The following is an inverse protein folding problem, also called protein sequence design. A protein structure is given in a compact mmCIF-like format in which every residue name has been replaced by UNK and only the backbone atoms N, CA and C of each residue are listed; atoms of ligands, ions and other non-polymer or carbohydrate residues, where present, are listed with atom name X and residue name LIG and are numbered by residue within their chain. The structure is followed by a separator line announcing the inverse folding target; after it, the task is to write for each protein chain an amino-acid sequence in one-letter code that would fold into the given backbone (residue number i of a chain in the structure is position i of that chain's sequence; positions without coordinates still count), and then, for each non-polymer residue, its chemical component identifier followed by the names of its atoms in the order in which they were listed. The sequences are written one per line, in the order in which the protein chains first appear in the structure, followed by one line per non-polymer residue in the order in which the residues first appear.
data_IF_879934867992
#
_entry.id   IF_879934867992
#
_cell.length_a   1.000
_cell.length_b   1.000
_cell.length_c   1.000
_cell.angle_alpha   90.00
_cell.angle_beta   90.00
_cell.angle_gamma   90.00
#
_symmetry.space_group_name_H-M   'P 1'
#
loop_
_entity.id
_entity.type
_entity.pdbx_description
1 polymer ?
#
# COMPACT_ATOMS: atom_id res chain seq x y z
N UNK A 1 -71.25 37.66 7.85
CA UNK A 1 -70.66 36.20 8.52
C UNK A 1 -70.07 35.42 7.37
N UNK A 2 -68.87 35.59 7.54
CA UNK A 2 -67.82 35.35 6.61
C UNK A 2 -67.06 34.43 7.50
N UNK A 3 -67.23 33.13 6.85
CA UNK A 3 -66.57 31.72 7.17
C UNK A 3 -65.08 31.82 6.11
N UNK A 4 -63.97 32.02 6.89
CA UNK A 4 -62.34 31.99 6.26
C UNK A 4 -62.12 30.69 6.45
N UNK A 5 -61.86 30.20 4.91
CA UNK A 5 -61.97 28.69 4.63
C UNK A 5 -60.11 28.74 4.76
N UNK A 6 -59.19 27.81 5.85
CA UNK A 6 -58.17 27.59 6.12
C UNK A 6 -57.48 26.37 5.20
N UNK A 7 -57.17 26.45 3.99
CA UNK A 7 -56.43 25.71 3.39
C UNK A 7 -55.26 25.54 4.11
N UNK A 8 -55.02 24.61 4.85
CA UNK A 8 -53.98 24.07 5.33
C UNK A 8 -52.90 23.05 4.24
N UNK A 9 -51.92 24.21 3.80
CA UNK A 9 -51.10 22.97 2.89
C UNK A 9 -49.91 22.67 3.31
N UNK A 10 -50.40 21.31 3.40
CA UNK A 10 -49.59 19.89 4.13
C UNK A 10 -48.57 19.67 2.95
N UNK A 11 -47.60 20.54 2.78
CA UNK A 11 -46.15 20.27 2.40
C UNK A 11 -45.45 19.12 2.80
N UNK A 12 -45.67 17.97 2.17
CA UNK A 12 -45.31 16.24 2.06
C UNK A 12 -43.68 16.80 1.94
N UNK A 13 -43.16 17.05 3.34
CA UNK A 13 -41.47 16.81 2.64
C UNK A 13 -41.56 15.17 2.42
N UNK A 14 -41.51 14.69 1.01
CA UNK A 14 -41.22 13.96 0.80
C UNK A 14 -39.27 13.76 0.90
N UNK A 15 -38.91 13.35 1.73
CA UNK A 15 -37.57 13.43 2.15
C UNK A 15 -37.16 12.35 1.21
N UNK A 16 -36.84 12.88 0.14
CA UNK A 16 -35.87 11.65 -1.17
C UNK A 16 -35.14 11.61 -0.07
N UNK A 17 -34.75 10.54 0.22
CA UNK A 17 -33.72 9.03 0.73
C UNK A 17 -32.82 9.22 -0.08
N UNK A 18 -31.94 10.40 -1.16
CA UNK A 18 -30.92 10.07 -1.84
C UNK A 18 -30.04 9.04 -1.21
N UNK A 19 -30.40 7.40 -1.53
CA UNK A 19 -28.88 6.57 -1.47
C UNK A 19 -27.90 7.10 -2.48
N UNK A 20 -26.69 7.09 -1.49
CA UNK A 20 -25.60 7.58 -2.61
C UNK A 20 -25.61 6.69 -3.79
N UNK A 21 -25.55 7.19 -4.75
CA UNK A 21 -25.33 6.27 -5.92
C UNK A 21 -24.14 6.42 -6.71
N UNK A 22 -23.30 5.52 -7.18
CA UNK A 22 -22.57 5.93 -8.05
C UNK A 22 -22.36 4.95 -9.60
N UNK A 23 -22.27 5.21 -10.28
CA UNK A 23 -22.40 4.82 -11.85
C UNK A 23 -20.90 4.92 -12.62
N UNK A 24 -20.38 3.92 -13.47
CA UNK A 24 -19.81 4.22 -14.48
C UNK A 24 -20.57 4.70 -15.63
N UNK A 25 -19.83 5.66 -16.30
CA UNK A 25 -20.44 6.33 -17.15
C UNK A 25 -19.91 6.48 -18.55
N UNK A 26 -20.17 5.93 -19.94
CA UNK A 26 -18.93 6.02 -21.26
C UNK A 26 -19.77 7.91 -21.35
N UNK A 27 -18.09 7.91 -21.93
CA UNK A 27 -18.07 9.81 -22.27
C UNK A 27 -17.50 9.23 -23.60
N UNK A 28 -17.53 10.23 -24.61
CA UNK A 28 -16.57 10.67 -25.91
C UNK A 28 -15.48 10.06 -25.82
N UNK A 29 -14.94 10.19 -24.55
CA UNK A 29 -13.37 10.05 -24.61
C UNK A 29 -12.87 8.66 -23.60
N UNK A 30 -13.77 8.30 -23.59
CA UNK A 30 -13.58 6.83 -22.60
C UNK A 30 -14.82 6.78 -21.08
N UNK A 31 -14.41 6.60 -20.06
CA UNK A 31 -15.05 6.19 -18.83
C UNK A 31 -14.76 7.41 -17.96
N UNK A 32 -16.15 7.43 -17.19
CA UNK A 32 -16.06 8.50 -15.85
C UNK A 32 -16.83 7.78 -14.33
N UNK A 33 -16.32 7.44 -13.28
CA UNK A 33 -16.87 7.52 -12.40
C UNK A 33 -18.15 8.65 -11.96
N UNK A 34 -18.82 8.34 -11.32
CA UNK A 34 -19.90 9.64 -11.18
C UNK A 34 -20.60 9.24 -9.57
N UNK A 35 -20.32 9.96 -8.98
CA UNK A 35 -20.69 9.80 -8.01
C UNK A 35 -22.00 10.71 -7.42
N UNK A 36 -23.43 10.34 -7.10
CA UNK A 36 -24.40 11.43 -6.74
C UNK A 36 -24.81 11.99 -8.53
N UNK A 37 -24.51 11.48 -9.40
CA UNK A 37 -24.38 12.65 -10.69
C UNK A 37 -23.70 14.07 -11.14
N UNK A 38 -22.38 13.60 -10.39
CA UNK A 38 -21.23 14.04 -9.96
C UNK A 38 -19.66 13.58 -10.69
N UNK A 39 -18.97 13.89 -11.34
CA UNK A 39 -17.61 13.47 -11.54
C UNK A 39 -17.13 12.85 -10.31
N UNK A 40 -17.00 11.96 -10.16
CA UNK A 40 -15.97 11.28 -9.24
C UNK A 40 -14.51 10.60 -9.37
N UNK A 41 -13.16 11.25 -8.99
CA UNK A 41 -12.16 10.73 -9.82
C UNK A 41 -11.57 10.39 -8.02
N UNK A 42 -11.26 8.72 -8.20
CA UNK A 42 -11.23 8.16 -6.69
C UNK A 42 -9.47 8.63 -6.68
N UNK A 43 -9.11 9.29 -5.44
CA UNK A 43 -8.08 9.13 -4.96
C UNK A 43 -7.64 8.60 -3.28
N UNK A 44 -7.57 7.10 -3.79
CA UNK A 44 -7.28 6.68 -2.71
C UNK A 44 -6.50 5.80 -1.71
N UNK A 45 -6.30 5.08 -0.80
CA UNK A 45 -5.54 4.36 0.14
C UNK A 45 -5.77 2.99 0.35
N UNK A 46 -5.47 2.05 0.10
CA UNK A 46 -5.99 0.65 0.61
C UNK A 46 -5.14 0.36 2.23
N UNK A 47 -6.26 0.40 3.31
CA UNK A 47 -6.76 0.57 4.58
C UNK A 47 -7.02 1.29 5.56
N UNK A 48 -7.44 1.21 6.33
CA UNK A 48 -8.87 1.80 7.09
C UNK A 48 -8.41 2.41 8.31
N UNK A 49 -6.98 2.67 8.69
CA UNK A 49 -6.63 3.46 9.68
C UNK A 49 -6.35 4.93 9.84
N UNK A 50 -6.27 5.70 10.68
CA UNK A 50 -6.13 6.97 10.71
C UNK A 50 -7.00 7.95 9.38
N UNK A 51 -8.54 7.91 9.33
CA UNK A 51 -8.98 8.24 8.40
C UNK A 51 -9.29 9.52 8.37
N UNK A 52 -8.94 10.36 9.52
CA UNK A 52 -8.81 12.24 9.74
C UNK A 52 -7.10 11.91 8.90
N UNK A 53 -6.45 11.66 8.48
CA UNK A 53 -5.23 11.63 8.34
C UNK A 53 -5.04 11.68 6.45
N UNK A 54 -6.30 10.95 6.18
CA UNK A 54 -6.83 10.43 4.65
C UNK A 54 -7.11 11.77 3.95
N UNK A 55 -8.01 11.87 4.98
CA UNK A 55 -8.54 13.38 4.40
C UNK A 55 -7.48 14.44 4.19
N UNK A 56 -6.89 14.58 5.42
CA UNK A 56 -5.83 15.52 5.80
C UNK A 56 -4.95 15.86 4.24
N UNK A 57 -4.36 14.44 3.56
CA UNK A 57 -3.74 14.25 2.38
C UNK A 57 -4.35 14.37 1.22
N UNK A 58 -5.46 14.97 1.30
CA UNK A 58 -6.38 15.14 0.68
C UNK A 58 -6.69 13.83 -0.57
N UNK A 59 -6.73 12.82 0.07
CA UNK A 59 -7.57 11.01 -0.23
C UNK A 59 -9.11 11.55 0.04
N UNK A 60 -9.92 10.94 -0.72
CA UNK A 60 -11.21 10.99 -0.81
C UNK A 60 -12.10 9.50 -0.74
N UNK A 61 -11.21 8.24 -1.04
CA UNK A 61 -11.46 7.02 -0.70
C UNK A 61 -10.40 6.19 0.12
N UNK A 62 -11.08 5.52 0.63
CA UNK A 62 -9.79 3.93 1.51
C UNK A 62 -10.79 2.80 0.58
N UNK A 63 -9.61 1.56 0.73
CA UNK A 63 -10.61 0.14 0.04
C UNK A 63 -9.59 -0.56 0.81
N UNK A 64 -11.07 -1.56 1.40
CA UNK A 64 -10.84 -2.88 2.33
C UNK A 64 -10.76 -3.99 1.64
N UNK A 65 -10.18 -5.50 2.19
CA UNK A 65 -10.17 -6.84 1.15
C UNK A 65 -10.70 -7.20 2.30
N UNK A 66 -11.97 -7.40 3.28
CA UNK A 66 -12.57 -7.96 3.91
C UNK A 66 -13.76 -7.15 4.50
N UNK A 67 -14.96 -8.01 5.37
CA UNK A 67 -15.94 -7.30 5.84
C UNK A 67 -16.06 -7.18 7.38
N UNK A 68 -15.16 -8.13 8.13
CA UNK A 68 -15.40 -8.51 9.62
C UNK A 68 -15.43 -6.85 10.24
N UNK A 69 -15.04 -5.59 9.57
CA UNK A 69 -15.27 -4.57 10.62
C UNK A 69 -15.77 -3.28 9.75
N UNK A 70 -16.42 -4.17 8.74
CA UNK A 70 -17.77 -2.88 7.88
C UNK A 70 -18.09 -2.06 8.40
N UNK A 71 -18.71 -2.35 9.02
CA UNK A 71 -20.07 -1.36 9.92
C UNK A 71 -19.04 -0.50 10.50
N UNK A 72 -18.16 -0.71 11.17
CA UNK A 72 -17.04 -0.07 11.83
C UNK A 72 -16.67 1.34 10.89
N UNK A 73 -15.84 0.85 9.50
CA UNK A 73 -15.23 1.20 8.96
C UNK A 73 -16.24 2.00 8.10
N UNK A 74 -17.69 2.13 7.30
CA UNK A 74 -18.11 2.49 6.74
C UNK A 74 -18.91 3.78 7.60
N UNK A 75 -19.44 3.70 8.99
CA UNK A 75 -19.99 4.62 9.92
C UNK A 75 -18.88 5.56 9.62
N UNK A 76 -17.16 5.44 10.31
CA UNK A 76 -16.49 6.44 10.13
C UNK A 76 -15.88 6.78 8.87
N UNK A 77 -15.95 5.96 8.10
CA UNK A 77 -15.93 6.88 6.74
C UNK A 77 -16.72 7.93 6.04
N UNK A 78 -18.22 7.42 6.41
CA UNK A 78 -19.02 8.72 6.30
C UNK A 78 -18.88 9.85 7.37
N UNK A 79 -18.54 9.67 8.66
CA UNK A 79 -18.49 10.81 9.34
C UNK A 79 -17.17 11.37 9.25
N UNK A 80 -16.24 11.05 8.34
CA UNK A 80 -14.86 11.41 7.74
C UNK A 80 -15.32 12.10 6.32
N UNK A 81 -16.37 12.17 5.93
CA UNK A 81 -16.19 12.20 4.04
C UNK A 81 -15.90 12.15 2.90
N UNK A 82 -15.34 10.35 3.98
CA UNK A 82 -14.87 9.56 3.05
C UNK A 82 -15.69 8.50 2.02
N UNK A 83 -15.59 7.92 0.91
CA UNK A 83 -15.84 6.86 0.28
C UNK A 83 -15.13 5.43 0.33
N UNK A 84 -15.85 3.98 0.47
CA UNK A 84 -15.10 3.00 0.52
C UNK A 84 -15.36 2.04 -0.34
N UNK A 85 -14.28 1.35 -0.87
CA UNK A 85 -13.88 0.49 -2.13
C UNK A 85 -14.25 -1.06 -0.49
N UNK A 86 -15.54 -1.09 -0.72
CA UNK A 86 -15.81 -2.61 0.26
C UNK A 86 -15.39 -3.83 -0.49
N UNK A 87 -14.54 -4.24 0.34
CA UNK A 87 -13.95 -5.61 -0.22
C UNK A 87 -14.77 -6.97 0.14
N UNK A 88 -14.95 -8.06 -0.86
CA UNK A 88 -15.35 -9.15 -0.52
C UNK A 88 -14.59 -9.86 -0.57
N UNK A 89 -13.97 -10.84 0.43
CA UNK A 89 -12.63 -12.29 0.52
C UNK A 89 -13.49 -12.98 0.03
N UNK A 90 -13.49 -13.31 -1.64
CA UNK A 90 -14.05 -14.42 -1.96
C UNK A 90 -12.45 -15.62 -1.85
N UNK A 91 -12.44 -16.64 -1.22
CA UNK A 91 -11.59 -17.67 -0.94
C UNK A 91 -10.57 -18.25 -1.76
N UNK A 92 -9.22 -17.85 -1.89
CA UNK A 92 -8.29 -18.63 -2.47
C UNK A 92 -7.98 -20.40 -2.47
N UNK A 93 -7.90 -20.77 -3.83
CA UNK A 93 -7.52 -21.80 -4.03
C UNK A 93 -6.00 -22.37 -3.35
N UNK A 94 -5.35 -21.23 -3.68
CA UNK A 94 -3.79 -21.50 -2.80
C UNK A 94 -4.47 -21.39 -1.41
N UNK A 95 -5.42 -21.26 -0.63
CA UNK A 95 -5.81 -21.05 0.86
C UNK A 95 -6.51 -23.01 1.19
N UNK A 96 -6.55 -23.47 -0.07
CA UNK A 96 -7.13 -24.73 0.13
C UNK A 96 -9.04 -24.79 -0.20
N UNK A 97 -9.29 -23.80 -0.97
CA UNK A 97 -10.39 -23.46 -0.98
C UNK A 97 -11.05 -24.58 -2.40
N UNK A 98 -11.75 -24.98 -2.89
CA UNK A 98 -12.43 -26.06 -3.91
C UNK A 98 -13.44 -25.53 -4.66
N UNK A 99 -12.68 -24.82 -5.83
CA UNK A 99 -13.91 -24.36 -6.78
C UNK A 99 -15.23 -25.72 -7.36
N UNK A 100 -14.65 -26.71 -7.08
CA UNK A 100 -15.58 -27.73 -7.58
C UNK A 100 -16.84 -28.79 -6.90
N UNK A 101 -16.31 -27.64 -5.20
CA UNK A 101 -17.00 -28.50 -4.43
C UNK A 101 -18.74 -27.09 -4.29
N UNK A 102 -19.69 -27.39 -5.10
CA UNK A 102 -20.81 -26.43 -5.38
C UNK A 102 -21.28 -26.03 -4.08
N UNK A 103 -21.37 -26.88 -2.56
CA UNK A 103 -21.97 -26.46 -1.25
C UNK A 103 -20.83 -25.45 -0.93
N UNK A 104 -19.33 -25.80 -0.74
CA UNK A 104 -18.64 -24.83 -0.64
C UNK A 104 -18.97 -23.34 -1.20
N UNK A 105 -19.11 -23.17 -2.59
CA UNK A 105 -19.58 -22.40 -3.21
C UNK A 105 -21.00 -21.76 -3.55
N UNK A 106 -21.66 -22.16 -2.81
CA UNK A 106 -22.78 -21.65 -2.51
C UNK A 106 -23.13 -21.53 -1.12
N UNK A 107 -22.24 -22.16 -0.19
CA UNK A 107 -22.47 -21.55 0.83
C UNK A 107 -21.51 -19.89 0.93
N UNK A 108 -20.33 -19.98 0.37
CA UNK A 108 -19.87 -18.84 0.14
C UNK A 108 -20.54 -17.28 -0.59
N UNK A 109 -21.24 -17.99 -1.46
CA UNK A 109 -22.27 -16.66 -2.10
C UNK A 109 -23.13 -16.49 -1.26
N UNK A 110 -24.18 -17.43 -0.78
CA UNK A 110 -25.03 -17.33 0.61
C UNK A 110 -24.99 -16.15 1.67
N UNK A 111 -23.63 -16.30 2.02
CA UNK A 111 -22.58 -15.18 2.78
C UNK A 111 -22.94 -13.88 2.13
N UNK A 112 -22.15 -13.65 1.26
CA UNK A 112 -21.92 -12.65 0.80
C UNK A 112 -23.63 -12.03 0.15
N UNK A 113 -23.95 -12.44 -0.13
CA UNK A 113 -25.68 -11.97 -0.15
C UNK A 113 -26.10 -11.33 1.01
N UNK A 114 -25.94 -11.91 2.44
CA UNK A 114 -26.26 -11.28 3.83
C UNK A 114 -25.33 -10.23 3.53
N UNK A 115 -24.60 -10.17 3.26
CA UNK A 115 -23.11 -9.05 3.68
C UNK A 115 -23.74 -7.72 2.46
N UNK A 116 -24.23 -8.17 1.55
CA UNK A 116 -24.56 -6.65 0.26
C UNK A 116 -25.89 -6.07 0.49
N UNK A 117 -27.01 -7.15 1.03
CA UNK A 117 -28.14 -6.70 1.47
C UNK A 117 -28.25 -6.04 2.71
N UNK A 118 -26.90 -6.06 3.66
CA UNK A 118 -26.68 -5.15 4.90
C UNK A 118 -26.42 -4.08 4.75
N UNK A 119 -24.96 -4.12 3.58
CA UNK A 119 -24.66 -2.91 3.36
C UNK A 119 -24.73 -2.06 2.26
N UNK A 120 -25.73 -2.49 1.23
CA UNK A 120 -25.82 -1.71 0.28
C UNK A 120 -26.90 -0.20 0.27
N UNK A 121 -27.00 0.10 0.75
CA UNK A 121 -27.63 1.32 1.60
C UNK A 121 -26.93 2.40 1.98
N UNK A 122 -25.79 2.11 2.53
CA UNK A 122 -24.68 2.76 3.35
C UNK A 122 -23.88 4.02 2.37
N UNK A 123 -24.27 4.85 3.40
CA UNK A 123 -23.81 6.48 2.31
C UNK A 123 -22.38 6.39 1.68
N UNK A 124 -21.49 5.58 2.96
CA UNK A 124 -20.23 5.88 2.76
C UNK A 124 -19.79 4.60 0.88
N UNK A 125 -20.38 3.71 1.00
CA UNK A 125 -20.08 2.60 0.13
C UNK A 125 -20.03 3.10 -1.43
N UNK A 126 -19.15 2.86 -2.01
CA UNK A 126 -18.64 3.60 -3.25
C UNK A 126 -18.88 2.29 -4.49
N UNK A 127 -17.90 1.20 -3.89
CA UNK A 127 -17.79 -0.04 -5.00
C UNK A 127 -17.54 -1.20 -3.95
N UNK A 128 -18.46 -2.28 -5.12
CA UNK A 128 -18.08 -3.70 -4.24
C UNK A 128 -16.70 -4.26 -4.97
N UNK A 129 -15.74 -4.47 -4.12
CA UNK A 129 -14.90 -5.48 -4.65
C UNK A 129 -14.34 -6.87 -4.22
N UNK A 130 -15.37 -7.82 -5.72
CA UNK A 130 -15.74 -9.24 -5.36
C UNK A 130 -14.42 -9.89 -5.95
N UNK A 131 -13.75 -10.10 -4.44
CA UNK A 131 -12.07 -11.02 -4.35
C UNK A 131 -11.06 -9.92 -4.52
N UNK A 132 -10.29 -10.21 -3.98
CA UNK A 132 -8.99 -9.96 -4.58
C UNK A 132 -7.71 -10.84 -4.77
N UNK A 133 -7.06 -10.62 -6.08
CA UNK A 133 -6.04 -12.04 -6.07
C UNK A 133 -6.14 -13.04 -6.29
N UNK A 134 -7.65 -13.57 -6.30
CA UNK A 134 -7.74 -15.22 -6.76
C UNK A 134 -7.14 -15.62 -7.47
N UNK A 135 -6.39 -15.11 -8.32
CA UNK A 135 -5.50 -15.51 -9.55
C UNK A 135 -4.53 -15.68 -9.31
N UNK A 136 -4.26 -15.62 -8.46
CA UNK A 136 -2.39 -15.55 -7.54
C UNK A 136 -2.09 -17.39 -7.55
N UNK A 137 -1.46 -17.87 -8.54
CA UNK A 137 -0.97 -19.57 -7.73
C UNK A 137 -2.47 -20.56 -7.89
N UNK A 138 -3.38 -19.71 -8.73
CA UNK A 138 -5.02 -20.88 -9.13
C UNK A 138 -4.42 -21.39 -9.84
N UNK A 139 -5.69 -22.51 -10.01
CA UNK A 139 -5.61 -23.70 -11.57
C UNK A 139 -7.13 -24.01 -11.77
N UNK A 140 -7.42 -23.65 -10.82
CA UNK A 140 -8.84 -23.71 -10.98
C UNK A 140 -10.33 -22.42 -11.92
N UNK A 141 -10.35 -22.87 -13.19
CA UNK A 141 -11.11 -21.09 -13.43
C UNK A 141 -12.53 -21.02 -13.22
N UNK A 142 -13.02 -21.89 -12.33
CA UNK A 142 -14.37 -21.94 -11.35
C UNK A 142 -14.35 -20.96 -10.51
N UNK A 143 -12.96 -20.02 -10.50
CA UNK A 143 -13.44 -19.19 -9.12
C UNK A 143 -13.80 -17.92 -10.26
N UNK A 144 -13.69 -17.94 -11.47
CA UNK A 144 -14.36 -16.73 -12.33
C UNK A 144 -16.01 -16.90 -12.26
N UNK A 145 -16.48 -18.07 -12.06
CA UNK A 145 -17.71 -18.28 -12.15
C UNK A 145 -18.53 -17.73 -10.94
N UNK A 146 -17.78 -18.44 -9.75
CA UNK A 146 -18.43 -18.00 -8.41
C UNK A 146 -18.35 -16.12 -7.56
N UNK A 147 -16.95 -15.57 -8.43
CA UNK A 147 -17.12 -13.99 -8.87
C UNK A 147 -18.25 -13.77 -9.46
N UNK A 148 -18.67 -13.83 -10.70
CA UNK A 148 -20.09 -13.78 -11.35
C UNK A 148 -21.17 -14.14 -10.71
N UNK A 149 -21.23 -15.19 -10.02
CA UNK A 149 -22.46 -14.84 -9.25
C UNK A 149 -22.63 -14.53 -8.26
N UNK A 150 -21.83 -13.77 -7.81
CA UNK A 150 -21.38 -12.72 -6.62
C UNK A 150 -21.90 -10.94 -7.16
N UNK A 151 -20.93 -10.88 -8.66
CA UNK A 151 -21.40 -9.66 -9.04
C UNK A 151 -23.03 -9.63 -9.73
N UNK A 152 -23.07 -10.77 -10.05
CA UNK A 152 -24.91 -10.52 -10.70
C UNK A 152 -26.04 -10.39 -9.57
N UNK A 153 -25.31 -11.51 -8.18
CA UNK A 153 -26.47 -10.72 -7.22
C UNK A 153 -26.12 -9.52 -6.63
N UNK A 154 -25.45 -8.90 -6.51
CA UNK A 154 -25.35 -7.57 -6.24
C UNK A 154 -25.80 -6.45 -7.58
N UNK A 155 -26.04 -6.51 -8.98
CA UNK A 155 -26.48 -5.94 -10.06
C UNK A 155 -28.02 -6.27 -9.54
N UNK A 156 -28.68 -6.91 -9.36
CA UNK A 156 -29.96 -7.35 -8.83
C UNK A 156 -30.37 -6.70 -7.62
N UNK A 157 -29.48 -6.99 -6.31
CA UNK A 157 -29.78 -6.20 -5.24
C UNK A 157 -29.26 -5.10 -4.98
N UNK A 158 -28.75 -4.12 -5.47
CA UNK A 158 -27.81 -3.20 -5.75
C UNK A 158 -27.26 -2.62 -6.84
N UNK A 159 -28.34 -1.93 -7.35
CA UNK A 159 -28.64 -0.85 -8.88
C UNK A 159 -27.48 0.11 -8.56
N UNK A 160 -26.80 0.85 -7.58
CA UNK A 160 -26.65 1.84 -7.02
C UNK A 160 -25.12 2.08 -7.06
N UNK A 161 -24.49 0.61 -6.63
CA UNK A 161 -22.87 0.64 -6.73
C UNK A 161 -22.37 -0.23 -8.07
N UNK A 162 -22.00 -0.08 -8.26
CA UNK A 162 -20.71 -0.77 -9.64
C UNK A 162 -20.18 -2.21 -8.45
N UNK A 163 -19.91 -2.74 -9.49
CA UNK A 163 -18.59 -3.93 -9.15
C UNK A 163 -17.45 -3.89 -9.91
N UNK A 164 -16.10 -4.56 -9.11
CA UNK A 164 -15.20 -4.71 -9.94
C UNK A 164 -14.50 -6.19 -9.19
N UNK A 165 -13.74 -6.77 -9.42
CA UNK A 165 -12.79 -7.64 -9.48
C UNK A 165 -11.27 -7.51 -9.66
N UNK A 166 -10.62 -7.98 -8.57
CA UNK A 166 -9.27 -7.51 -8.29
C UNK A 166 -7.95 -8.62 -8.93
N UNK A 167 -7.19 -8.39 -9.59
CA UNK A 167 -6.20 -9.27 -10.20
C UNK A 167 -4.91 -9.00 -9.34
N UNK A 168 -4.08 -10.04 -9.70
CA UNK A 168 -2.09 -9.54 -8.67
C UNK A 168 -1.44 -9.55 -10.10
N UNK A 169 -1.59 -8.20 -10.95
CA UNK A 169 -0.98 -7.81 -12.00
C UNK A 169 -1.82 -8.04 -13.14
N UNK A 170 -1.34 -7.63 -14.51
CA UNK A 170 -2.40 -7.87 -15.49
C UNK A 170 -2.07 -8.83 -16.42
N UNK A 171 -2.54 -9.74 -16.65
CA UNK A 171 -2.67 -10.55 -17.67
C UNK A 171 -3.30 -11.10 -18.91
N UNK A 172 -2.84 -11.42 -19.56
CA UNK A 172 -3.83 -11.60 -20.61
C UNK A 172 -4.94 -12.74 -20.84
N UNK A 173 -4.29 -13.55 -19.96
CA UNK A 173 -5.17 -14.85 -19.58
C UNK A 173 -6.49 -14.62 -18.85
N UNK A 174 -6.10 -13.70 -17.41
CA UNK A 174 -6.86 -13.00 -16.53
C UNK A 174 -7.85 -12.55 -17.50
N UNK A 175 -7.46 -11.39 -18.25
CA UNK A 175 -8.12 -10.58 -18.81
C UNK A 175 -9.19 -10.94 -19.87
N UNK A 176 -9.10 -12.22 -20.48
CA UNK A 176 -10.08 -12.92 -21.27
C UNK A 176 -10.88 -13.81 -20.00
N UNK A 177 -10.63 -14.81 -19.12
CA UNK A 177 -11.68 -14.98 -18.55
C UNK A 177 -12.46 -14.20 -17.89
N UNK A 178 -12.22 -13.04 -17.29
CA UNK A 178 -13.25 -11.98 -17.19
C UNK A 178 -14.04 -11.31 -17.74
N UNK A 179 -13.31 -11.02 -18.78
CA UNK A 179 -14.30 -10.72 -20.17
C UNK A 179 -15.50 -11.56 -20.60
N UNK A 180 -15.02 -13.52 -20.77
CA UNK A 180 -15.67 -14.30 -21.01
C UNK A 180 -16.58 -14.80 -19.80
N UNK A 181 -16.21 -14.50 -18.65
CA UNK A 181 -17.47 -15.29 -17.82
C UNK A 181 -17.90 -14.64 -16.79
N UNK A 182 -17.16 -13.05 -16.76
CA UNK A 182 -17.95 -11.88 -15.34
C UNK A 182 -18.36 -10.72 -16.24
N UNK A 183 -19.57 -11.45 -16.82
CA UNK A 183 -20.28 -9.74 -17.79
C UNK A 183 -20.75 -9.08 -16.74
N UNK A 184 -21.06 -9.23 -15.50
CA UNK A 184 -21.33 -8.52 -14.44
C UNK A 184 -20.65 -8.07 -13.27
N UNK A 185 -19.12 -7.45 -14.27
CA UNK A 185 -18.08 -6.74 -13.30
C UNK A 185 -17.67 -5.16 -14.70
N UNK A 186 -18.14 -4.75 -14.00
CA UNK A 186 -18.25 -3.51 -14.20
C UNK A 186 -16.74 -2.40 -14.59
N UNK A 187 -15.77 -2.94 -13.46
CA UNK A 187 -14.46 -2.25 -13.86
C UNK A 187 -13.47 -3.47 -13.31
N UNK A 188 -12.57 -3.21 -14.33
CA UNK A 188 -11.38 -4.21 -14.05
C UNK A 188 -10.32 -3.44 -12.74
N UNK A 189 -10.54 -4.21 -11.80
CA UNK A 189 -9.25 -3.84 -11.09
C UNK A 189 -8.00 -4.66 -10.99
N UNK A 190 -6.80 -3.78 -10.37
CA UNK A 190 -5.32 -4.12 -10.78
C UNK A 190 -4.48 -3.78 -9.60
N UNK A 191 -3.42 -4.75 -9.12
CA UNK A 191 -2.94 -4.99 -8.21
C UNK A 191 -1.59 -4.64 -8.79
N UNK A 192 -0.48 -3.85 -8.63
CA UNK A 192 0.63 -3.99 -9.76
C UNK A 192 2.04 -2.70 -9.08
N UNK A 193 2.86 -2.93 -9.11
CA UNK A 193 3.94 -2.65 -8.43
C UNK A 193 4.94 -2.06 -9.39
N UNK A 194 5.74 -2.53 -9.56
CA UNK A 194 7.04 -2.20 -10.68
C UNK A 194 6.25 -2.36 -12.66
N UNK A 195 5.64 -3.08 -12.47
CA UNK A 195 4.81 -3.26 -13.83
C UNK A 195 3.61 -2.19 -14.04
N UNK A 196 3.33 -1.06 -13.12
CA UNK A 196 2.31 -0.25 -13.64
C UNK A 196 2.21 0.83 -14.28
N UNK A 197 3.57 0.96 -15.19
CA UNK A 197 3.63 1.42 -16.48
C UNK A 197 3.05 1.08 -17.60
N UNK A 198 3.10 -0.43 -17.86
CA UNK A 198 2.62 -0.64 -18.58
C UNK A 198 1.36 -1.13 -18.58
N UNK A 199 0.33 -1.02 -17.40
CA UNK A 199 -0.99 -1.04 -17.86
C UNK A 199 -1.61 -0.22 -18.48
N UNK A 200 -1.51 0.55 -18.85
CA UNK A 200 -2.18 1.64 -19.95
C UNK A 200 -2.23 1.22 -21.16
N UNK A 201 -1.13 0.89 -21.36
CA UNK A 201 -0.97 -0.09 -23.01
C UNK A 201 -1.18 -1.75 -23.22
N UNK A 202 -1.64 -1.99 -22.27
CA UNK A 202 -1.67 -3.65 -22.11
C UNK A 202 -2.95 -4.15 -21.88
N UNK A 203 -3.56 -3.11 -21.27
CA UNK A 203 -5.04 -3.61 -20.77
C UNK A 203 -6.05 -3.54 -21.91
N UNK A 204 -6.18 -2.83 -22.60
CA UNK A 204 -6.72 -3.20 -23.97
C UNK A 204 -6.32 -3.98 -24.99
N UNK A 205 -5.12 -4.30 -24.89
CA UNK A 205 -4.31 -4.85 -26.08
C UNK A 205 -4.58 -6.13 -25.61
N UNK A 206 -5.00 -6.92 -24.27
CA UNK A 206 -5.34 -8.07 -23.80
C UNK A 206 -6.99 -8.10 -23.87
N UNK A 207 -7.88 -7.20 -24.50
CA UNK A 207 -9.23 -6.84 -25.00
C UNK A 207 -10.40 -6.71 -23.86
N UNK A 208 -9.70 -5.94 -22.73
CA UNK A 208 -10.57 -4.95 -21.94
C UNK A 208 -11.01 -3.66 -22.34
N UNK A 209 -12.52 -3.97 -22.47
CA UNK A 209 -13.17 -2.30 -23.22
C UNK A 209 -13.10 -1.82 -22.82
N UNK A 210 -13.37 -1.68 -21.12
CA UNK A 210 -14.12 -1.26 -20.19
C UNK A 210 -13.13 -0.24 -19.35
N UNK A 211 -13.26 0.20 -18.24
CA UNK A 211 -12.69 1.21 -17.44
C UNK A 211 -12.11 0.16 -16.06
N UNK A 212 -11.11 0.87 -15.98
CA UNK A 212 -10.05 -0.18 -14.53
C UNK A 212 -9.65 0.58 -13.73
N UNK A 213 -9.51 0.70 -12.48
CA UNK A 213 -8.66 0.93 -11.60
C UNK A 213 -7.02 0.39 -11.31
N UNK A 214 -6.34 0.98 -10.23
CA UNK A 214 -5.15 0.45 -9.68
C UNK A 214 -5.07 0.33 -8.51
N UNK A 215 -5.60 -0.70 -7.62
CA UNK A 215 -6.12 -1.05 -6.44
C UNK A 215 -5.39 -1.16 -5.36
N UNK A 216 -3.58 -1.42 -5.92
CA UNK A 216 -2.47 -1.65 -5.28
C UNK A 216 -1.73 -1.36 -5.60
N UNK A 217 -0.71 -0.05 -4.93
CA UNK A 217 0.60 0.03 -5.95
C UNK A 217 0.98 0.76 -4.89
N UNK A 218 2.56 1.05 -5.09
CA UNK A 218 3.42 1.27 -3.55
C UNK A 218 5.29 1.52 -4.71
N UNK A 219 5.70 0.99 -3.61
CA UNK A 219 7.36 0.72 -4.49
C UNK A 219 7.08 -0.33 -4.98
N UNK A 220 8.49 -0.85 -5.31
CA UNK A 220 8.97 -2.10 -6.18
C UNK A 220 8.23 -3.16 -5.16
N UNK A 221 7.58 -4.57 -5.27
CA UNK A 221 8.05 -5.50 -4.72
C UNK A 221 9.36 -6.35 -4.56
N UNK A 222 8.87 -7.02 -3.33
CA UNK A 222 10.96 -7.62 -3.27
C UNK A 222 10.79 -8.62 -4.58
N UNK A 223 10.13 -8.69 -5.14
CA UNK A 223 10.13 -9.69 -6.46
C UNK A 223 10.46 -8.70 -7.35
N UNK A 224 10.52 -7.84 -7.44
CA UNK A 224 10.98 -6.91 -8.59
C UNK A 224 12.16 -6.07 -8.01
N UNK A 225 13.16 -6.31 -7.10
CA UNK A 225 13.84 -5.64 -6.04
C UNK A 225 15.47 -6.14 -6.46
N UNK A 226 16.49 -5.20 -6.56
CA UNK A 226 17.71 -6.20 -6.68
C UNK A 226 18.09 -7.19 -5.80
N UNK A 227 18.52 -7.55 -5.70
CA UNK A 227 19.10 -8.93 -5.07
C UNK A 227 20.59 -8.65 -4.33
N UNK A 228 20.83 -9.35 -2.98
CA UNK A 228 22.27 -9.45 -2.53
C UNK A 228 22.71 -10.77 -3.58
N UNK A 229 23.97 -11.33 -3.71
CA UNK A 229 25.12 -12.54 -4.21
C UNK A 229 24.09 -13.50 -3.25
N UNK A 230 23.85 -13.44 -2.08
CA UNK A 230 22.89 -14.27 -1.08
C UNK A 230 21.44 -14.43 -1.24
N UNK A 231 20.78 -13.49 -2.36
CA UNK A 231 19.72 -13.75 -2.52
C UNK A 231 18.81 -12.71 -1.73
N UNK A 232 19.28 -12.54 -1.10
CA UNK A 232 17.95 -11.12 -0.44
C UNK A 232 17.66 -9.90 -1.11
N UNK A 233 16.98 -9.74 -0.90
CA UNK A 233 15.82 -8.38 -1.50
C UNK A 233 16.51 -7.05 -1.35
N UNK A 234 16.93 -6.03 -1.51
CA UNK A 234 17.60 -4.44 -1.23
C UNK A 234 16.40 -3.67 -1.39
N UNK A 235 15.55 -3.25 -0.24
CA UNK A 235 14.91 -2.51 0.33
C UNK A 235 14.72 -1.16 -0.43
N UNK A 236 14.30 -0.33 -1.36
CA UNK A 236 14.38 1.04 -1.14
C UNK A 236 13.75 2.04 0.14
N UNK A 237 14.87 3.21 0.48
CA UNK A 237 14.61 3.38 1.36
C UNK A 237 13.41 4.82 1.60
N UNK A 238 13.29 5.36 2.41
CA UNK A 238 11.79 5.85 2.71
C UNK A 238 11.85 7.31 1.53
N UNK A 239 12.96 7.74 0.87
CA UNK A 239 13.03 8.79 0.18
C UNK A 239 13.19 8.46 -1.54
N UNK A 240 13.48 6.91 -1.84
CA UNK A 240 13.24 6.74 -2.65
C UNK A 240 11.93 5.73 -3.04
N UNK A 241 10.98 5.78 -2.14
CA UNK A 241 9.94 5.49 -2.21
C UNK A 241 8.65 6.40 -2.25
N UNK A 242 9.22 7.31 -1.86
CA UNK A 242 8.47 9.27 -2.11
C UNK A 242 8.40 9.13 -3.14
N UNK A 243 10.12 9.09 -4.08
CA UNK A 243 10.16 9.66 -5.52
C UNK A 243 8.85 8.27 -6.24
N UNK A 244 9.22 6.86 -5.69
CA UNK A 244 8.17 5.97 -6.63
C UNK A 244 6.83 6.09 -6.49
N UNK A 245 6.45 6.66 -5.38
CA UNK A 245 4.80 7.28 -5.53
C UNK A 245 4.48 8.33 -6.00
N UNK A 246 5.25 9.51 -5.76
CA UNK A 246 5.20 10.33 -6.44
C UNK A 246 5.43 10.30 -8.05
N UNK A 247 6.25 9.51 -8.77
CA UNK A 247 6.26 9.54 -10.13
C UNK A 247 5.72 8.28 -10.37
N UNK A 248 5.28 7.22 -9.83
CA UNK A 248 3.73 6.62 -10.49
C UNK A 248 2.66 7.31 -10.94
N UNK A 249 2.55 8.24 -9.80
CA UNK A 249 0.97 8.89 -9.18
C UNK A 249 0.94 9.52 -11.05
N UNK A 250 1.80 10.28 -10.76
CA UNK A 250 2.05 11.50 -11.92
C UNK A 250 2.11 10.45 -13.68
N UNK A 251 3.16 9.93 -13.64
CA UNK A 251 3.07 9.87 -15.16
C UNK A 251 2.54 8.52 -15.53
N UNK A 252 1.77 7.49 -14.56
CA UNK A 252 0.40 6.40 -15.18
C UNK A 252 -0.17 6.24 -14.59
N UNK A 253 -0.99 7.07 -13.38
CA UNK A 253 -2.28 7.29 -12.97
C UNK A 253 -3.01 8.26 -13.52
N UNK A 254 -2.37 9.75 -13.21
CA UNK A 254 -3.15 11.32 -13.34
C UNK A 254 -3.14 11.31 -14.76
N UNK A 255 -2.48 10.68 -15.59
CA UNK A 255 -2.58 10.54 -17.20
C UNK A 255 -3.56 9.81 -18.15
N UNK A 256 -4.07 8.94 -17.05
CA UNK A 256 -4.96 8.17 -17.89
C UNK A 256 -6.30 8.04 -17.32
N UNK A 257 -6.94 9.22 -16.80
CA UNK A 257 -8.09 9.39 -16.00
C UNK A 257 -9.46 9.27 -17.40
N UNK A 258 -9.07 8.85 -18.20
CA UNK A 258 -9.95 8.88 -19.61
C UNK A 258 -10.54 7.48 -19.22
N UNK A 259 -9.72 6.42 -18.80
CA UNK A 259 -9.93 4.77 -18.80
C UNK A 259 -9.77 4.45 -17.24
N UNK A 260 -8.92 4.65 -16.62
CA UNK A 260 -8.42 4.31 -15.20
C UNK A 260 -9.46 5.85 -14.28
N UNK A 261 -10.01 5.17 -13.51
CA UNK A 261 -11.47 6.31 -12.35
C UNK A 261 -10.29 6.53 -11.44
N UNK A 262 -8.76 5.97 -11.28
CA UNK A 262 -8.17 6.11 -9.78
C UNK A 262 -7.58 5.15 -9.30
N UNK A 263 -7.40 5.46 -8.14
CA UNK A 263 -6.39 4.35 -7.43
C UNK A 263 -6.71 4.15 -5.95
N UNK A 264 -5.60 3.21 -5.19
CA UNK A 264 -5.75 3.00 -4.07
C UNK A 264 -4.09 2.52 -3.65
N UNK A 265 -3.52 3.74 -2.98
CA UNK A 265 -1.95 3.28 -2.70
C UNK A 265 -2.00 2.43 -1.48
N UNK A 266 -1.12 1.94 -1.58
CA UNK A 266 -0.95 0.52 -0.70
C UNK A 266 0.59 0.80 0.23
N UNK A 267 0.61 0.33 1.29
CA UNK A 267 -0.52 0.37 2.49
C UNK A 267 -0.38 1.34 3.26
N UNK A 268 -2.09 1.67 3.42
CA UNK A 268 -2.15 2.92 4.31
C UNK A 268 -2.34 2.10 5.85
N UNK A 269 -1.41 1.81 6.60
CA UNK A 269 -1.44 0.93 7.66
C UNK A 269 0.23 0.77 7.90
N UNK A 270 0.81 -0.51 8.94
CA UNK A 270 1.91 -0.70 9.35
C UNK A 270 1.60 -2.33 8.78
N UNK A 271 2.38 -3.21 7.98
CA UNK A 271 2.63 -4.92 7.90
C UNK A 271 4.07 -5.25 7.73
N UNK A 272 4.61 -6.41 8.49
CA UNK A 272 5.45 -6.81 8.45
C UNK A 272 5.08 -8.18 6.81
N UNK A 273 5.48 -7.89 5.75
CA UNK A 273 5.67 -8.28 4.06
C UNK A 273 7.39 -8.25 4.14
N UNK A 274 8.16 -9.49 4.15
CA UNK A 274 9.63 -9.46 3.84
C UNK A 274 10.21 -8.48 4.83
N UNK A 275 10.07 -6.96 5.58
CA UNK A 275 10.28 -6.51 6.04
C UNK A 275 9.20 -5.75 6.91
N UNK A 276 9.42 -5.04 8.14
CA UNK A 276 8.19 -4.15 8.65
C UNK A 276 8.07 -2.88 8.10
N UNK A 277 8.82 -2.34 7.31
CA UNK A 277 9.05 -1.26 6.32
C UNK A 277 8.69 -1.50 4.68
N UNK A 278 8.65 -2.32 4.23
CA UNK A 278 8.33 -3.05 2.84
C UNK A 278 7.02 -2.09 1.90
N UNK A 279 5.73 -2.34 2.58
CA UNK A 279 5.00 -1.06 2.05
C UNK A 279 4.19 -0.50 3.02
N UNK A 280 4.27 -0.34 4.36
CA UNK A 280 3.51 0.40 5.89
C UNK A 280 4.51 2.10 5.32
N UNK A 281 3.19 2.60 5.37
CA UNK A 281 2.58 4.10 4.98
C UNK A 281 2.51 4.44 7.12
N UNK A 282 2.87 3.73 7.41
CA UNK A 282 2.90 4.20 8.71
C UNK A 282 4.17 3.08 9.44
N UNK A 283 4.48 3.58 10.59
CA UNK A 283 5.89 2.69 11.01
C UNK A 283 4.55 1.82 12.17
N UNK A 284 5.04 0.79 12.72
CA UNK A 284 4.39 -0.31 13.67
C UNK A 284 3.62 1.16 14.84
N UNK A 285 4.42 1.66 15.40
CA UNK A 285 4.00 3.30 16.35
C UNK A 285 3.19 3.60 16.01
N UNK A 286 2.36 3.71 14.81
CA UNK A 286 1.61 4.66 13.38
C UNK A 286 1.79 6.11 13.25
N UNK A 287 3.68 5.84 13.09
CA UNK A 287 4.05 7.39 13.18
C UNK A 287 4.15 7.25 11.78
N UNK A 288 3.94 8.30 10.81
CA UNK A 288 3.46 8.44 9.52
C UNK A 288 4.76 8.90 8.70
N UNK A 289 5.52 7.98 7.46
CA UNK A 289 6.29 7.81 6.84
C UNK A 289 6.58 8.53 5.97
N UNK A 290 7.82 9.06 5.25
CA UNK A 290 8.16 10.00 4.08
C UNK A 290 7.15 9.32 2.78
N UNK A 291 6.50 8.78 2.32
CA UNK A 291 6.28 8.10 1.27
C UNK A 291 4.71 8.79 1.51
N UNK A 292 3.89 9.12 2.29
CA UNK A 292 2.80 9.89 2.65
C UNK A 292 3.18 11.18 1.90
N UNK A 293 4.30 11.82 2.36
CA UNK A 293 4.46 13.51 1.63
C UNK A 293 4.36 13.41 0.14
N UNK A 294 4.46 12.19 -0.49
CA UNK A 294 4.29 12.19 -2.02
C UNK A 294 2.88 12.25 -2.28
N UNK A 295 1.98 11.06 -1.69
CA UNK A 295 0.59 10.99 -1.59
C UNK A 295 0.05 12.80 -1.51
N UNK A 296 0.24 13.38 -0.42
CA UNK A 296 -0.41 14.55 0.63
C UNK A 296 -0.07 15.66 -1.33
N UNK A 297 1.23 15.78 -1.54
CA UNK A 297 1.53 16.27 -2.75
C UNK A 297 1.08 16.32 -4.27
N UNK A 298 0.90 14.60 -4.75
CA UNK A 298 -0.38 14.43 -5.91
C UNK A 298 -1.49 14.45 -5.45
N UNK A 299 -2.35 14.28 -4.32
CA UNK A 299 -3.32 14.30 -4.54
C UNK A 299 -4.12 15.70 -4.28
N UNK A 300 -3.17 17.01 -3.62
CA UNK A 300 -3.77 18.12 -3.18
C UNK A 300 -3.18 19.12 -4.09
N UNK A 301 -1.86 18.46 -5.01
CA UNK A 301 -1.57 19.71 -5.77
C UNK A 301 -0.45 20.66 -5.17
N UNK A 302 -0.56 20.93 -3.71
CA UNK A 302 0.26 21.67 -3.22
C UNK A 302 1.75 21.17 -2.36
N UNK A 303 2.60 22.38 -2.57
CA UNK A 303 3.58 22.01 -1.45
C UNK A 303 3.33 21.52 -0.51
N UNK A 304 4.37 21.02 0.15
CA UNK A 304 4.26 20.20 1.64
C UNK A 304 4.48 21.30 2.81
N UNK A 305 3.57 21.67 3.70
CA UNK A 305 4.30 22.75 4.81
C UNK A 305 4.78 22.48 5.98
N UNK A 306 5.24 20.94 5.90
CA UNK A 306 6.16 20.06 7.03
C UNK A 306 6.32 19.06 6.37
N UNK A 307 7.04 18.57 5.46
CA UNK A 307 8.38 17.47 5.03
C UNK A 307 8.51 16.33 6.31
N UNK A 308 8.74 15.50 5.66
CA UNK A 308 9.30 14.09 6.88
C UNK A 308 10.93 14.65 6.42
N UNK A 309 11.89 14.13 7.53
CA UNK A 309 13.11 13.59 7.10
C UNK A 309 13.44 13.17 5.65
N UNK A 310 14.42 13.81 4.84
CA UNK A 310 14.82 12.83 3.65
C UNK A 310 16.23 12.22 3.78
N UNK A 311 16.65 11.55 3.30
CA UNK A 311 17.30 10.32 3.66
C UNK A 311 18.53 10.79 2.45
N UNK A 312 19.28 11.28 2.53
CA UNK A 312 20.67 11.56 1.29
C UNK A 312 21.38 10.14 0.79
N UNK A 313 22.01 9.67 2.12
CA UNK A 313 22.99 8.29 2.23
C UNK A 313 22.79 7.77 3.26
N UNK A 314 22.57 6.19 3.21
CA UNK A 314 23.21 5.31 4.26
C UNK A 314 23.99 4.45 3.93
N UNK A 315 25.16 4.20 4.98
CA UNK A 315 26.22 3.49 4.38
C UNK A 315 26.46 2.35 5.81
N UNK A 316 26.83 1.23 5.41
CA UNK A 316 27.71 0.50 6.84
C UNK A 316 29.48 0.00 6.42
N UNK A 317 30.14 0.63 7.07
CA UNK A 317 31.40 0.35 6.78
C UNK A 317 31.91 1.19 5.22
N UNK A 318 31.12 2.29 5.13
CA UNK A 318 31.56 3.04 3.93
C UNK A 318 30.39 2.27 2.78
N UNK A 319 30.64 1.05 2.84
CA UNK A 319 29.76 0.64 1.45
C UNK A 319 27.79 0.87 2.17
N UNK A 320 27.35 0.64 0.64
CA UNK A 320 25.97 0.64 0.56
C UNK A 320 25.10 -0.48 0.34
N UNK A 321 24.07 -1.22 -0.01
CA UNK A 321 22.96 -2.13 0.36
C UNK A 321 23.85 -3.46 -1.04
N UNK A 322 24.04 -2.19 -2.30
CA UNK A 322 24.57 -3.12 -3.42
C UNK A 322 25.84 -3.27 -3.48
N UNK A 323 26.79 -2.88 -2.75
CA UNK A 323 27.89 -3.76 -2.46
C UNK A 323 28.41 -4.72 -2.14
N UNK A 324 27.25 -5.42 -1.29
CA UNK A 324 27.21 -6.98 -0.79
C UNK A 324 27.70 -7.25 0.35
N UNK A 325 27.48 -6.66 1.42
CA UNK A 325 28.30 -6.39 2.60
C UNK A 325 28.85 -7.89 3.08
N UNK A 326 29.88 -7.98 3.52
CA UNK A 326 30.36 -8.95 4.44
C UNK A 326 30.86 -8.64 5.63
N UNK A 327 30.57 -9.22 6.79
CA UNK A 327 31.25 -8.77 7.92
C UNK A 327 31.62 -9.83 8.79
N UNK A 328 32.95 -9.80 9.13
CA UNK A 328 33.41 -10.60 10.50
C UNK A 328 32.66 -10.94 11.46
N UNK A 329 32.39 -12.29 11.43
CA UNK A 329 31.45 -12.52 13.10
C UNK A 329 32.21 -12.14 14.45
N UNK A 330 31.36 -11.13 15.19
CA UNK A 330 31.82 -10.24 16.37
C UNK A 330 32.81 -9.43 15.87
N UNK A 331 32.98 -8.77 14.60
CA UNK A 331 33.54 -7.52 14.30
C UNK A 331 33.28 -6.32 14.75
N UNK A 332 33.78 -5.34 14.75
CA UNK A 332 33.09 -3.88 14.73
C UNK A 332 33.52 -2.92 13.75
N UNK A 333 32.47 -2.85 13.21
CA UNK A 333 32.12 -2.09 12.46
C UNK A 333 31.20 -0.55 12.54
N UNK A 334 31.13 0.41 12.04
CA UNK A 334 30.37 1.94 11.72
C UNK A 334 29.26 1.78 10.99
N UNK A 335 28.15 2.24 10.92
CA UNK A 335 27.19 2.68 9.98
C UNK A 335 27.13 4.11 10.43
N UNK A 336 27.06 5.01 9.69
CA UNK A 336 26.33 6.07 9.11
C UNK A 336 24.82 6.64 7.97
N UNK A 337 23.94 7.38 8.92
CA UNK A 337 23.31 7.99 8.20
C UNK A 337 23.38 9.72 7.64
N UNK A 338 22.82 9.97 6.41
CA UNK A 338 22.87 11.64 6.09
C UNK A 338 21.46 11.50 5.83
N UNK A 339 20.95 12.47 6.57
CA UNK A 339 19.76 13.68 6.08
C UNK A 339 19.85 14.89 6.16
N UNK A 340 18.69 15.51 5.33
CA UNK A 340 18.31 16.72 5.14
C UNK A 340 16.35 16.95 5.73
N UNK A 341 16.80 17.94 6.33
CA UNK A 341 15.76 18.29 6.91
C UNK A 341 15.08 19.52 6.20
N UNK A 342 13.96 19.69 6.24
CA UNK A 342 13.31 21.04 5.73
C UNK A 342 14.06 22.63 6.52
N UNK A 343 13.91 23.37 5.19
CA UNK A 343 14.98 24.78 5.82
C UNK A 343 14.13 25.31 7.28
N UNK A 344 15.55 25.74 8.00
CA UNK A 344 15.39 26.13 9.24
C UNK A 344 14.81 25.10 10.39
N UNK A 345 14.64 23.90 10.16
CA UNK A 345 15.15 22.87 10.26
C UNK A 345 16.09 22.65 11.78
N UNK A 346 15.94 22.48 13.11
CA UNK A 346 16.63 21.68 14.16
C UNK A 346 17.23 20.73 14.04
N UNK A 347 18.39 20.36 13.32
CA UNK A 347 19.07 19.36 13.40
C UNK A 347 18.82 18.18 14.84
N UNK A 348 19.36 18.83 16.09
CA UNK A 348 19.51 18.56 17.57
C UNK A 348 17.76 17.81 17.92
N UNK A 349 16.90 18.31 17.20
CA UNK A 349 15.43 17.47 17.81
C UNK A 349 15.52 16.51 16.61
N UNK A 350 15.87 16.12 15.74
CA UNK A 350 15.97 14.61 14.88
C UNK A 350 16.48 13.72 15.82
N UNK A 351 15.23 12.26 16.21
CA UNK A 351 15.71 11.29 17.13
C UNK A 351 16.30 10.48 16.04
N UNK A 352 17.31 9.53 16.33
CA UNK A 352 17.60 8.19 15.49
C UNK A 352 17.43 6.73 16.19
N UNK A 353 16.56 6.10 15.89
CA UNK A 353 16.98 4.39 16.10
C UNK A 353 17.28 3.68 15.20
N UNK A 354 18.10 2.98 15.87
CA UNK A 354 18.88 2.19 14.98
C UNK A 354 18.91 0.76 15.58
N UNK A 355 18.30 -0.63 14.80
CA UNK A 355 18.22 -2.21 14.84
C UNK A 355 18.74 -2.78 14.36
N UNK A 356 19.29 -4.05 14.74
CA UNK A 356 20.01 -4.86 13.97
C UNK A 356 18.87 -6.46 14.29
N UNK A 357 18.87 -6.49 13.35
CA UNK A 357 17.29 -8.04 12.91
C UNK A 357 17.94 -8.86 12.03
N UNK A 358 17.78 -9.94 12.33
CA UNK A 358 17.97 -11.45 11.69
C UNK A 358 17.03 -11.02 10.52
N UNK A 359 17.82 -11.43 9.19
CA UNK A 359 17.23 -11.43 7.70
C UNK A 359 15.39 -12.24 7.82
N UNK A 360 14.26 -11.42 7.00
CA UNK A 360 13.04 -12.66 7.40
C UNK A 360 13.39 -14.14 7.10
N UNK A 361 12.97 -15.22 6.89
CA UNK A 361 12.76 -16.57 6.55
C UNK A 361 11.17 -16.84 6.20
N UNK A 362 10.05 -16.12 6.86
CA UNK A 362 9.23 -16.26 6.60
C UNK A 362 8.37 -15.30 5.64
N UNK A 363 9.15 -15.84 4.44
CA UNK A 363 8.09 -15.17 2.92
C UNK A 363 7.12 -16.32 2.47
N UNK A 364 5.75 -14.93 2.49
CA UNK A 364 4.51 -15.58 1.91
C UNK A 364 4.47 -14.60 0.24
N UNK A 365 3.24 -15.39 0.03
CA UNK A 365 2.38 -14.60 -1.47
C UNK A 365 1.41 -13.85 -1.08
N UNK A 366 1.16 -12.77 -2.04
CA UNK A 366 -0.42 -12.09 -1.93
C UNK A 366 -0.50 -11.36 -0.40
N UNK A 367 0.46 -11.11 0.19
CA UNK A 367 0.19 -10.29 1.60
C UNK A 367 -0.44 -11.55 2.19
N UNK A 368 -0.52 -12.86 2.50
CA UNK A 368 -0.47 -13.55 3.73
C UNK A 368 0.28 -12.89 5.03
N UNK A 369 0.09 -13.58 6.12
CA UNK A 369 0.37 -12.56 7.34
C UNK A 369 1.75 -13.37 7.53
N UNK A 370 3.14 -13.03 8.08
CA UNK A 370 4.63 -13.32 7.90
C UNK A 370 4.83 -13.02 9.64
N UNK A 371 5.79 -13.69 10.00
CA UNK A 371 6.25 -13.76 11.15
C UNK A 371 7.76 -12.26 11.02
N UNK A 372 7.08 -11.77 12.36
CA UNK A 372 8.46 -10.61 12.36
C UNK A 372 10.00 -11.47 12.88
N UNK A 373 10.49 -10.90 11.86
CA UNK A 373 12.40 -11.32 12.64
C UNK A 373 12.88 -10.74 13.50
N UNK A 374 13.37 -11.66 14.29
CA UNK A 374 13.88 -11.05 15.46
C UNK A 374 14.87 -10.35 15.52
N UNK A 375 14.65 -9.36 16.43
CA UNK A 375 15.64 -8.18 16.90
C UNK A 375 16.47 -8.64 17.89
N UNK A 376 17.79 -8.19 17.19
CA UNK A 376 19.58 -8.72 18.04
C UNK A 376 19.90 -7.38 18.79
N UNK A 377 19.61 -7.43 20.26
CA UNK A 377 19.94 -6.17 21.21
C UNK A 377 21.36 -6.72 21.81
N UNK A 378 22.08 -5.40 22.21
CA UNK A 378 22.87 -5.08 22.68
C UNK A 378 24.45 -4.81 22.32
N UNK A 379 24.30 -5.14 20.60
CA UNK A 379 24.93 -5.05 19.21
C UNK A 379 25.39 -3.86 18.85
N UNK A 380 24.71 -2.54 19.15
CA UNK A 380 25.09 -1.24 18.83
C UNK A 380 25.08 -0.44 20.06
N UNK A 381 26.40 0.32 19.62
CA UNK A 381 26.91 1.33 20.50
C UNK A 381 26.70 2.52 19.63
N UNK A 382 26.12 3.71 20.83
CA UNK A 382 25.78 4.69 20.24
C UNK A 382 27.22 5.81 20.42
N UNK A 383 27.16 6.88 19.48
CA UNK A 383 28.49 7.96 19.61
C UNK A 383 27.55 8.58 19.91
N UNK A 384 28.68 10.52 20.21
CA UNK A 384 28.14 11.83 20.13
C UNK A 384 27.99 12.18 19.22
N UNK A 385 27.69 11.32 17.96
CA UNK A 385 26.96 11.93 17.01
C UNK A 385 25.79 10.96 16.66
N UNK A 386 24.49 11.57 16.59
CA UNK A 386 22.94 10.81 16.85
C UNK A 386 23.14 9.50 15.21
N UNK A 387 23.85 10.55 14.45
CA UNK A 387 23.69 9.78 12.76
C UNK A 387 24.51 8.44 12.38
N UNK A 388 25.73 8.52 13.71
CA UNK A 388 26.79 7.33 13.37
C UNK A 388 26.41 6.60 14.38
N UNK A 389 27.04 5.20 14.53
CA UNK A 389 26.58 4.10 15.61
C UNK A 389 28.33 3.69 14.97
N UNK A 390 28.55 2.64 16.70
CA UNK A 390 29.45 1.61 16.68
C UNK A 390 28.49 0.32 16.82
N UNK A 391 28.87 -0.95 15.85
CA UNK A 391 28.08 -2.36 16.19
C UNK A 391 28.98 -3.28 15.88
N UNK A 392 28.70 -3.98 16.71
CA UNK A 392 29.26 -5.51 16.83
C UNK A 392 28.49 -6.23 15.81
N UNK A 393 29.32 -6.74 14.79
CA UNK A 393 28.15 -8.14 14.01
C UNK A 393 28.05 -9.04 14.81
N UNK A 394 26.65 -9.88 14.64
CA UNK A 394 26.10 -10.79 15.21
C UNK A 394 27.26 -11.88 15.27
N UNK A 395 27.40 -13.45 16.72
CA UNK A 395 28.38 -13.83 16.45
C UNK A 395 27.83 -15.19 15.39
N UNK A 396 26.79 -15.47 15.17
CA UNK A 396 26.40 -16.37 14.61
C UNK A 396 26.65 -15.82 12.67
N UNK A 397 27.18 -16.77 11.88
CA UNK A 397 27.23 -16.67 10.59
C UNK A 397 25.52 -16.61 10.24
N UNK A 398 25.44 -15.71 8.69
CA UNK A 398 24.07 -15.53 9.05
C UNK A 398 23.93 -14.44 7.62
N UNK A 399 22.30 -14.15 7.21
CA UNK A 399 22.09 -13.03 6.74
C UNK A 399 21.64 -12.09 7.67
N UNK A 400 21.42 -10.62 7.48
CA UNK A 400 21.02 -9.75 8.87
C UNK A 400 20.94 -8.88 7.92
N UNK A 401 20.30 -7.54 8.78
CA UNK A 401 19.68 -6.42 8.59
C UNK A 401 19.99 -5.07 9.20
N UNK A 402 20.30 -4.04 8.98
CA UNK A 402 21.11 -2.94 9.82
C UNK A 402 19.40 -1.74 9.33
N UNK A 403 18.78 -1.61 10.42
CA UNK A 403 17.54 -0.84 9.93
C UNK A 403 18.55 1.00 10.88
N UNK A 404 17.66 1.77 10.21
CA UNK A 404 18.04 3.44 10.89
C UNK A 404 16.08 3.62 10.73
N UNK A 405 15.77 4.46 11.76
CA UNK A 405 14.44 4.97 11.62
C UNK A 405 15.17 6.99 12.22
N UNK A 406 14.75 7.83 11.74
CA UNK A 406 14.64 8.88 11.87
C UNK A 406 13.63 10.03 12.14
N UNK A 407 12.88 10.54 12.81
CA UNK A 407 12.01 10.75 12.91
C UNK A 407 12.12 12.54 13.77
N UNK A 408 11.46 12.76 13.10
CA UNK A 408 11.28 14.79 13.32
C UNK A 408 9.62 14.97 13.16
N UNK A 409 9.30 16.21 14.17
CA UNK A 409 8.14 16.37 14.18
C UNK A 409 7.07 15.58 14.16
N UNK A 410 6.95 14.10 14.58
CA UNK A 410 5.85 13.02 14.32
C UNK A 410 5.78 12.74 12.63
N UNK A 411 6.76 13.04 12.11
CA UNK A 411 7.05 11.97 10.74
C UNK A 411 8.26 11.09 10.79
N UNK A 412 8.36 10.15 9.94
CA UNK A 412 9.48 9.39 10.11
C UNK A 412 9.95 9.23 8.41
N UNK A 413 11.55 9.34 8.88
CA UNK A 413 12.22 8.41 7.23
C UNK A 413 12.69 7.48 8.00
N UNK A 414 12.80 5.97 7.29
CA UNK A 414 14.02 5.03 7.21
C UNK A 414 14.69 4.38 5.96
N UNK A 415 15.60 3.63 6.41
CA UNK A 415 16.30 3.10 5.95
C UNK A 415 16.77 1.68 6.42
N UNK A 416 17.18 0.18 5.39
CA UNK A 416 17.51 -0.71 5.83
C UNK A 416 18.87 -1.13 4.90
N UNK A 417 19.85 -1.85 5.66
CA UNK A 417 21.24 -2.59 4.62
C UNK A 417 20.87 -4.10 4.94
N UNK A 418 21.02 -4.93 4.10
CA UNK A 418 21.05 -6.18 4.06
C UNK A 418 22.76 -6.49 4.39
N UNK A 419 23.33 -7.16 5.13
CA UNK A 419 23.94 -7.64 5.38
C UNK A 419 24.67 -8.80 6.03
N UNK A 420 25.38 -9.73 5.54
CA UNK A 420 25.93 -11.49 5.85
C UNK A 420 27.37 -11.48 6.59
N UNK A 421 26.89 -12.15 7.58
CA UNK A 421 28.05 -12.29 8.65
C UNK A 421 28.63 -13.50 8.40
N UNK A 422 30.30 -13.39 8.06
CA UNK A 422 30.95 -14.64 7.85
C UNK A 422 31.52 -15.27 8.86
N UNK A 423 32.42 -16.31 8.72
CA UNK A 423 33.43 -16.51 9.25
C UNK A 423 34.42 -15.84 9.77
N UNK A 424 34.99 -15.80 10.91
CA UNK A 424 36.56 -15.25 10.93
C UNK A 424 37.47 -16.55 11.34
N UNK A 425 38.46 -15.70 10.17
CA UNK A 425 39.56 -16.85 10.22
C UNK A 425 39.86 -17.63 11.69
N UNK A 426 40.83 -18.52 11.85
CA UNK A 426 41.21 -19.01 12.72
C UNK A 426 42.27 -18.18 13.60
N UNK A 427 42.96 -16.94 12.74
CA UNK A 427 43.86 -16.46 13.64
C UNK A 427 43.95 -14.55 13.43
N UNK A 428 42.61 -14.42 13.10
CA UNK A 428 42.34 -13.22 12.69
C UNK A 428 42.13 -12.75 14.11
N UNK A 429 42.53 -11.04 14.23
CA UNK A 429 42.66 -10.75 15.70
C UNK A 429 41.25 -10.42 15.91
N UNK A 430 40.55 -10.31 17.28
CA UNK A 430 39.58 -9.56 17.39
C UNK A 430 39.97 -7.89 17.46
N UNK A 431 38.97 -7.38 16.31
CA UNK A 431 38.68 -6.19 15.65
C UNK A 431 38.67 -5.04 16.66
N UNK A 432 39.92 -4.58 16.93
CA UNK A 432 40.13 -3.26 17.69
C UNK A 432 39.30 -2.13 16.81
N UNK A 433 38.93 -0.84 17.87
CA UNK A 433 38.08 0.09 17.18
C UNK A 433 39.37 0.96 16.31
N UNK A 434 39.09 0.85 15.36
CA UNK A 434 39.58 1.58 13.74
C UNK A 434 38.62 3.28 14.57
N UNK A 435 39.57 3.98 15.00
CA UNK A 435 39.10 5.59 14.92
C UNK A 435 39.34 6.01 13.47
N UNK A 436 38.52 5.91 12.90
CA UNK A 436 38.61 6.97 11.40
C UNK A 436 38.24 8.25 11.83
N UNK A 437 39.72 9.38 12.24
CA UNK A 437 39.27 10.77 12.09
C UNK A 437 38.52 10.95 10.94
N UNK A 438 37.59 11.64 10.84
CA UNK A 438 36.69 12.23 10.16
C UNK A 438 37.47 13.31 9.14
N UNK A 439 38.29 13.29 8.49
CA UNK A 439 38.76 14.83 7.58
C UNK A 439 37.51 15.68 7.19
N UNK A 440 37.33 16.68 7.84
CA UNK A 440 35.82 17.72 7.48
C UNK A 440 35.42 17.51 5.46
N UNK A 441 35.11 17.19 4.89
CA UNK A 441 34.54 17.35 4.05
C UNK A 441 33.59 18.69 3.53
N UNK A 442 34.38 19.69 3.88
CA UNK A 442 33.98 21.21 3.49
C UNK A 442 34.89 21.65 2.91
N UNK A 443 35.03 21.25 1.26
CA UNK A 443 35.18 21.69 -0.04
C UNK A 443 35.06 20.54 -0.74
N UNK A 444 34.20 21.23 -1.39
CA UNK A 444 33.26 21.16 -2.73
C UNK A 444 32.56 21.78 -3.09
N UNK A 445 33.53 23.46 -3.83
CA UNK A 445 33.12 23.99 -4.96
C UNK A 445 34.46 24.46 -5.54
N UNK A 446 34.19 23.54 -6.38
CA UNK A 446 35.23 24.20 -7.95
C UNK A 446 34.43 23.56 -9.20
#
# INVERSE_FOLDING_TARGET
MNKKLIVLSLLLLIGNLLFAQTKVVKTSNGFELQRNGKPYYIKGVGGDVNMEKIVAIGANSLRTWGVERAQEVLDEAQRNGLTVMLGLWVQHERHGFDYNNQEKVAKQLAYFKTVVDRFKNHPALLIWGVGNEVDLNYTNPNVWNAIQDIAKYIHESDPYHPTTTVTAGLDSLEVAFISARCPDIDIYSINTYGDIGNVPNHIAKFGWNGPYMITEWGPNGHWESPQTQWGVSIEQNSTEKKEVYYHRYKNYIEKNTNTCLGSYAFLWGAKQEYTETWYGLFSKNNIPTEPIDALEEVFTGKALTNPAPTIIDFHVNQLKAVDNIELKSSGIFNADINIQLAENANMEKASYHWRIMEESTDKKSGGDVEDAASEITGLIKKTSQKNLIKFRAPQNTGAYRLFVSVTYQNKMAYANIPFKVIARGANEPQGKFIEFKYTDMTNFNE
#
